data_IF_943881453522
#
_entry.id   IF_943881453522
#
_cell.length_a   1.000
_cell.length_b   1.000
_cell.length_c   1.000
_cell.angle_alpha   90.00
_cell.angle_beta   90.00
_cell.angle_gamma   90.00
#
_symmetry.space_group_name_H-M   'P 1'
#
loop_
_entity.id
_entity.type
_entity.pdbx_description
1 polymer ?
#
# COMPACT_ATOMS: atom_id res chain seq x y z
N UNK A 1 -23.55 72.89 65.08
CA UNK A 1 -22.10 72.26 64.67
C UNK A 1 -22.00 70.95 64.80
N UNK A 2 -22.04 70.37 65.91
CA UNK A 2 -22.05 68.78 66.47
C UNK A 2 -22.69 67.83 64.98
N UNK A 3 -24.29 68.07 65.27
CA UNK A 3 -25.26 67.41 64.45
C UNK A 3 -25.41 67.47 62.65
N UNK A 4 -24.63 68.70 62.19
CA UNK A 4 -24.19 69.36 60.74
C UNK A 4 -23.27 68.42 60.42
N UNK A 5 -21.98 68.13 61.49
CA UNK A 5 -20.83 67.70 61.11
C UNK A 5 -21.06 65.79 61.28
N UNK A 6 -21.72 65.66 61.80
CA UNK A 6 -22.33 64.15 61.96
C UNK A 6 -23.25 63.60 60.51
N UNK A 7 -23.88 64.41 59.82
CA UNK A 7 -25.14 64.72 58.93
C UNK A 7 -23.98 64.34 57.63
N UNK A 8 -22.48 65.51 57.84
CA UNK A 8 -21.64 65.28 56.61
C UNK A 8 -20.75 64.46 56.74
N UNK A 9 -20.73 63.26 57.70
CA UNK A 9 -19.79 62.35 58.43
C UNK A 9 -20.47 60.90 57.16
N UNK A 10 -21.85 61.19 57.71
CA UNK A 10 -22.97 60.28 57.20
C UNK A 10 -23.19 60.36 55.70
N UNK A 11 -22.99 61.62 55.22
CA UNK A 11 -23.03 61.63 53.47
C UNK A 11 -22.34 61.23 52.94
N UNK A 12 -20.86 61.44 53.27
CA UNK A 12 -19.93 61.05 52.90
C UNK A 12 -19.64 59.16 52.63
N UNK A 13 -19.91 58.90 53.82
CA UNK A 13 -20.09 57.39 54.08
C UNK A 13 -20.94 56.76 52.85
N UNK A 14 -22.10 57.06 52.92
CA UNK A 14 -23.08 57.15 51.91
C UNK A 14 -22.82 57.06 50.59
N UNK A 15 -21.98 58.10 50.53
CA UNK A 15 -21.57 58.10 48.99
C UNK A 15 -20.58 57.28 48.53
N UNK A 16 -19.78 57.21 49.26
CA UNK A 16 -18.97 56.03 49.69
C UNK A 16 -19.45 54.73 49.11
N UNK A 17 -20.22 54.15 49.98
CA UNK A 17 -21.12 52.74 49.96
C UNK A 17 -21.85 53.17 48.42
N UNK A 18 -22.45 53.89 47.75
CA UNK A 18 -22.98 54.40 46.67
C UNK A 18 -22.06 54.42 45.21
N UNK A 19 -20.71 54.33 45.92
CA UNK A 19 -19.81 54.42 44.75
C UNK A 19 -19.56 52.69 44.40
N UNK A 20 -19.04 52.16 45.60
CA UNK A 20 -18.25 50.83 45.80
C UNK A 20 -19.98 49.75 45.13
N UNK A 21 -20.57 50.25 45.51
CA UNK A 21 -22.03 49.27 44.90
C UNK A 21 -22.33 49.21 43.81
N UNK A 22 -22.08 50.87 42.81
CA UNK A 22 -21.99 51.41 41.71
C UNK A 22 -21.00 50.27 40.72
N UNK A 23 -19.57 50.32 41.27
CA UNK A 23 -18.68 49.88 41.24
C UNK A 23 -18.83 47.94 40.87
N UNK A 24 -19.43 47.42 41.98
CA UNK A 24 -19.61 46.02 41.77
C UNK A 24 -20.72 46.08 40.76
N UNK A 25 -21.85 46.63 41.02
CA UNK A 25 -22.47 46.60 39.42
C UNK A 25 -22.12 46.42 38.40
N UNK A 26 -20.96 47.20 38.22
CA UNK A 26 -20.75 47.12 36.54
C UNK A 26 -19.54 46.19 36.18
N UNK A 27 -18.66 45.44 37.57
CA UNK A 27 -18.34 44.61 37.46
C UNK A 27 -18.69 43.17 37.24
N UNK A 28 -20.20 43.12 37.84
CA UNK A 28 -20.99 41.85 37.42
C UNK A 28 -21.70 42.16 36.36
N UNK A 29 -22.10 42.74 35.55
CA UNK A 29 -22.63 43.47 34.60
C UNK A 29 -21.54 43.10 33.30
N UNK A 30 -20.26 44.03 33.41
CA UNK A 30 -19.31 42.99 32.49
C UNK A 30 -18.97 41.83 32.35
N UNK A 31 -18.71 40.87 33.94
CA UNK A 31 -18.81 39.36 34.06
C UNK A 31 -19.91 38.53 33.14
N UNK A 32 -21.29 39.32 33.55
CA UNK A 32 -22.45 39.04 32.90
C UNK A 32 -21.89 38.97 31.27
N UNK A 33 -21.88 39.85 30.23
CA UNK A 33 -21.58 40.26 29.31
C UNK A 33 -20.49 39.32 28.62
N UNK A 34 -19.69 39.13 29.39
CA UNK A 34 -18.22 38.23 28.88
C UNK A 34 -18.62 36.65 28.91
N UNK A 35 -19.60 36.46 29.80
CA UNK A 35 -20.25 34.74 29.86
C UNK A 35 -21.43 34.50 28.59
N UNK A 36 -22.25 35.55 28.34
CA UNK A 36 -22.76 36.08 27.22
C UNK A 36 -22.35 35.21 26.13
N UNK A 37 -21.45 36.58 25.76
CA UNK A 37 -21.16 36.21 24.81
C UNK A 37 -20.36 34.85 24.20
N UNK A 38 -19.40 34.19 25.46
CA UNK A 38 -19.15 32.76 25.21
C UNK A 38 -19.69 32.39 24.98
N UNK A 39 -20.97 31.81 25.79
CA UNK A 39 -22.43 30.82 26.17
C UNK A 39 -23.08 31.51 24.55
N UNK A 40 -22.98 32.38 23.39
CA UNK A 40 -23.67 32.66 22.35
C UNK A 40 -24.96 33.19 23.28
N UNK A 41 -25.10 34.06 24.45
CA UNK A 41 -26.73 34.01 24.28
C UNK A 41 -26.97 35.70 24.24
N UNK A 42 -27.78 36.19 24.59
CA UNK A 42 -28.40 37.47 24.29
C UNK A 42 -28.11 38.57 25.61
N UNK A 43 -27.07 38.90 25.88
CA UNK A 43 -26.75 39.65 26.65
C UNK A 43 -27.88 40.89 27.19
N UNK A 44 -28.78 41.41 26.49
CA UNK A 44 -29.59 42.46 26.94
C UNK A 44 -30.81 41.81 27.74
N UNK A 45 -31.27 40.50 27.21
CA UNK A 45 -32.73 39.73 27.75
C UNK A 45 -32.15 39.31 29.28
N UNK A 46 -30.79 38.78 29.62
CA UNK A 46 -29.86 38.39 30.56
C UNK A 46 -29.57 39.29 31.42
N UNK A 47 -29.55 41.03 30.97
CA UNK A 47 -29.35 41.35 32.01
C UNK A 47 -30.67 42.47 32.63
N UNK A 48 -31.84 42.75 31.62
CA UNK A 48 -32.95 42.71 31.69
C UNK A 48 -33.54 42.04 32.59
N UNK A 49 -33.42 40.94 32.94
CA UNK A 49 -34.35 40.03 33.57
C UNK A 49 -33.93 40.38 34.92
N UNK A 50 -32.74 40.82 35.51
CA UNK A 50 -32.09 41.09 36.39
C UNK A 50 -32.86 42.40 36.89
N UNK A 51 -32.65 43.37 36.59
CA UNK A 51 -33.25 44.77 36.18
C UNK A 51 -33.19 45.40 35.02
N UNK A 52 -34.32 46.53 34.51
CA UNK A 52 -34.56 46.78 33.20
C UNK A 52 -33.52 47.70 33.36
N UNK A 53 -33.05 48.78 34.46
CA UNK A 53 -32.37 49.61 34.25
C UNK A 53 -30.46 49.63 34.02
N UNK A 54 -30.18 48.13 34.14
CA UNK A 54 -28.86 47.77 33.69
C UNK A 54 -28.77 47.83 32.09
N UNK A 55 -29.63 47.84 31.96
CA UNK A 55 -29.53 48.28 30.22
C UNK A 55 -28.58 49.17 29.56
N UNK A 56 -28.04 49.05 28.42
CA UNK A 56 -26.91 49.91 28.06
C UNK A 56 -27.43 51.58 27.45
N UNK A 57 -28.78 51.63 27.68
CA UNK A 57 -29.68 52.15 26.85
C UNK A 57 -29.90 53.38 28.28
N UNK A 58 -29.94 52.63 29.38
CA UNK A 58 -29.99 53.53 30.73
C UNK A 58 -28.36 54.42 31.29
N UNK A 59 -28.83 55.56 31.66
CA UNK A 59 -27.25 56.16 32.22
C UNK A 59 -26.73 55.52 33.72
N UNK A 60 -25.32 55.24 33.83
CA UNK A 60 -24.33 54.65 34.45
C UNK A 60 -25.14 55.26 35.78
N UNK A 61 -25.40 56.25 36.49
CA UNK A 61 -26.07 56.92 37.63
C UNK A 61 -27.49 56.44 37.64
N UNK A 62 -28.13 55.97 36.99
CA UNK A 62 -30.02 55.72 36.74
C UNK A 62 -29.58 54.11 36.79
N UNK A 63 -28.73 53.29 37.03
CA UNK A 63 -28.44 51.79 37.41
C UNK A 63 -28.57 51.72 38.94
N UNK A 64 -29.44 50.29 39.22
CA UNK A 64 -30.32 50.12 40.41
C UNK A 64 -28.60 49.24 41.23
N UNK A 65 -28.72 49.87 42.35
CA UNK A 65 -27.65 49.66 42.91
C UNK A 65 -28.64 49.06 44.72
N UNK A 66 -29.43 48.37 44.73
CA UNK A 66 -30.31 47.74 45.55
C UNK A 66 -29.86 46.40 45.86
N UNK A 67 -29.43 46.16 47.05
CA UNK A 67 -29.40 44.61 47.69
C UNK A 67 -29.59 43.69 46.82
N UNK A 68 -31.22 43.52 46.70
CA UNK A 68 -31.86 42.58 45.62
C UNK A 68 -31.53 42.89 44.51
N UNK A 69 -30.86 43.82 43.43
CA UNK A 69 -30.16 43.42 41.72
C UNK A 69 -29.21 42.67 42.39
N UNK A 70 -27.94 43.30 43.04
CA UNK A 70 -26.34 42.65 43.06
C UNK A 70 -27.03 41.02 43.70
N UNK A 71 -27.67 41.38 44.78
CA UNK A 71 -27.92 39.75 44.97
C UNK A 71 -28.49 38.72 43.78
N UNK A 72 -29.79 39.18 43.31
CA UNK A 72 -30.01 38.52 42.01
C UNK A 72 -28.86 38.50 40.57
N UNK A 73 -27.78 39.71 40.72
CA UNK A 73 -26.79 39.59 39.60
C UNK A 73 -25.92 38.63 40.11
N UNK A 74 -25.69 38.58 41.28
CA UNK A 74 -24.71 37.59 41.40
C UNK A 74 -24.84 35.72 41.56
N UNK A 75 -26.47 36.10 41.91
CA UNK A 75 -27.06 34.29 41.26
C UNK A 75 -26.78 34.54 39.58
N UNK A 76 -27.36 35.38 38.65
CA UNK A 76 -27.18 35.11 37.44
C UNK A 76 -25.21 34.83 37.22
N UNK A 77 -24.70 35.83 37.22
CA UNK A 77 -22.84 35.13 37.38
C UNK A 77 -22.84 33.83 37.97
N UNK A 78 -23.21 33.13 38.84
CA UNK A 78 -23.21 32.32 39.16
C UNK A 78 -23.51 30.91 38.61
N UNK A 79 -24.84 30.99 37.77
CA UNK A 79 -25.58 30.29 37.01
C UNK A 79 -24.65 30.36 35.56
N UNK A 80 -24.56 31.09 34.95
CA UNK A 80 -24.07 31.23 33.52
C UNK A 80 -22.05 30.79 33.79
N UNK A 81 -21.89 30.72 35.12
CA UNK A 81 -20.50 30.18 35.43
C UNK A 81 -20.94 28.79 35.49
N UNK A 82 -22.17 28.49 36.12
CA UNK A 82 -22.01 26.76 35.79
C UNK A 82 -22.65 26.13 34.67
N UNK A 83 -23.33 27.19 33.75
CA UNK A 83 -24.03 26.54 32.82
C UNK A 83 -22.65 26.75 31.53
N UNK A 84 -21.53 27.38 31.44
CA UNK A 84 -20.52 27.53 30.93
C UNK A 84 -19.60 26.10 31.12
N UNK A 85 -19.27 25.74 32.56
CA UNK A 85 -18.46 24.68 32.49
C UNK A 85 -19.52 23.58 32.22
N UNK A 86 -20.80 23.21 32.04
CA UNK A 86 -21.42 21.80 32.11
C UNK A 86 -21.14 21.98 30.40
N UNK A 87 -21.49 23.26 29.39
CA UNK A 87 -21.45 23.33 27.97
C UNK A 87 -20.12 22.52 27.70
N UNK A 88 -19.06 23.11 28.55
CA UNK A 88 -17.83 22.62 27.82
C UNK A 88 -17.20 21.46 28.46
N UNK A 89 -17.73 21.26 29.12
CA UNK A 89 -17.80 19.59 29.65
C UNK A 89 -18.20 18.75 28.40
N UNK A 90 -19.52 19.19 28.21
CA UNK A 90 -19.98 18.77 27.29
C UNK A 90 -19.52 17.92 25.76
N UNK A 91 -18.84 19.57 25.40
CA UNK A 91 -18.31 19.68 24.20
C UNK A 91 -17.14 19.15 24.30
N UNK A 92 -16.42 18.81 25.10
CA UNK A 92 -14.77 18.08 25.45
C UNK A 92 -15.42 16.57 25.04
N UNK A 93 -16.52 15.86 25.66
CA UNK A 93 -16.88 14.81 25.72
C UNK A 93 -16.91 14.54 24.36
N UNK A 94 -18.15 15.25 23.33
CA UNK A 94 -18.32 15.29 21.94
C UNK A 94 -17.06 15.43 21.20
N UNK A 95 -16.13 16.33 21.46
CA UNK A 95 -14.76 16.10 20.82
C UNK A 95 -13.90 14.49 21.07
N UNK A 96 -13.95 14.33 22.19
CA UNK A 96 -13.16 13.21 22.12
C UNK A 96 -14.03 11.99 21.74
N UNK A 97 -15.54 12.01 21.81
CA UNK A 97 -15.87 10.72 20.76
C UNK A 97 -15.97 10.84 19.15
N UNK A 98 -15.80 12.05 18.60
CA UNK A 98 -15.73 12.62 17.34
C UNK A 98 -14.74 11.89 16.78
N UNK A 99 -13.40 12.53 17.64
CA UNK A 99 -11.73 11.84 17.29
C UNK A 99 -11.77 10.51 17.42
N UNK A 100 -12.49 9.71 18.32
CA UNK A 100 -12.36 8.66 18.57
C UNK A 100 -13.25 7.65 17.24
N UNK A 101 -14.10 8.61 16.92
CA UNK A 101 -15.14 7.81 15.54
C UNK A 101 -14.32 7.93 14.34
N UNK A 102 -13.45 8.99 13.98
CA UNK A 102 -12.88 9.41 13.13
C UNK A 102 -11.41 8.61 12.73
N UNK A 103 -10.50 8.10 14.18
CA UNK A 103 -9.64 7.37 13.76
C UNK A 103 -10.41 5.91 13.57
N UNK A 104 -11.42 5.56 14.36
CA UNK A 104 -11.99 3.97 14.17
C UNK A 104 -12.64 4.01 12.32
N UNK A 105 -13.15 5.36 11.85
CA UNK A 105 -13.15 5.31 10.19
C UNK A 105 -12.51 5.59 9.18
N UNK A 106 -11.46 5.76 9.67
CA UNK A 106 -10.26 6.34 9.08
C UNK A 106 -10.79 7.59 7.87
N UNK A 107 -11.64 8.39 9.01
CA UNK A 107 -12.15 9.77 8.24
C UNK A 107 -10.75 11.30 7.68
N UNK A 108 -11.00 11.51 6.78
CA UNK A 108 -10.28 12.45 6.10
C UNK A 108 -10.01 13.61 6.48
N UNK A 109 -8.63 14.18 6.65
CA UNK A 109 -8.36 15.32 7.72
C UNK A 109 -9.53 16.25 7.20
N UNK A 110 -9.53 16.22 5.65
CA UNK A 110 -10.69 17.33 4.94
C UNK A 110 -11.73 17.37 5.76
N UNK A 111 -12.52 16.23 6.24
CA UNK A 111 -13.83 16.27 6.58
C UNK A 111 -13.47 16.73 8.28
N UNK A 112 -12.62 16.25 8.78
CA UNK A 112 -12.12 16.53 10.34
C UNK A 112 -12.44 18.14 10.70
N UNK A 113 -11.71 18.44 9.78
CA UNK A 113 -11.27 19.99 9.88
C UNK A 113 -12.65 21.12 9.89
N UNK A 114 -13.68 20.33 9.36
CA UNK A 114 -15.23 21.14 9.49
C UNK A 114 -15.39 21.25 10.84
N UNK A 115 -14.65 20.30 12.18
CA UNK A 115 -15.23 20.37 13.23
C UNK A 115 -13.81 20.84 13.99
N UNK A 116 -12.74 21.75 13.58
CA UNK A 116 -12.04 22.65 14.20
C UNK A 116 -12.25 23.21 15.27
N UNK A 117 -13.64 23.62 14.90
CA UNK A 117 -14.18 25.04 16.29
C UNK A 117 -14.62 24.17 17.52
N UNK A 118 -14.94 22.43 16.88
CA UNK A 118 -15.21 21.54 18.94
C UNK A 118 -14.01 21.30 19.09
N UNK A 119 -13.07 21.19 18.47
CA UNK A 119 -12.08 19.95 18.99
C UNK A 119 -10.96 20.88 19.22
N UNK A 120 -10.71 21.95 19.08
CA UNK A 120 -10.03 22.98 19.24
C UNK A 120 -10.52 23.18 20.73
N UNK A 121 -11.18 23.04 21.53
CA UNK A 121 -11.42 23.15 23.19
C UNK A 121 -11.09 22.23 24.18
N UNK A 122 -10.63 20.92 23.25
CA UNK A 122 -10.52 19.57 24.15
C UNK A 122 -10.09 19.37 25.15
N UNK A 123 -9.04 20.48 25.45
CA UNK A 123 -7.93 20.38 26.46
C UNK A 123 -7.85 21.52 26.94
N UNK A 124 -8.78 22.54 26.60
CA UNK A 124 -8.37 23.82 26.80
C UNK A 124 -9.48 24.29 28.31
N UNK A 125 -8.74 24.71 29.94
CA UNK A 125 -9.70 24.73 30.65
C UNK A 125 -10.67 26.15 30.80
N UNK A 126 -11.54 26.08 31.68
CA UNK A 126 -12.62 26.78 31.53
C UNK A 126 -12.82 28.23 31.92
N UNK A 127 -11.57 28.71 32.24
CA UNK A 127 -11.24 30.33 32.10
C UNK A 127 -10.48 30.60 30.90
N UNK A 128 -9.66 29.80 29.89
CA UNK A 128 -9.20 30.24 28.79
C UNK A 128 -9.74 30.13 27.58
N UNK A 129 -11.48 29.70 27.96
CA UNK A 129 -12.63 29.83 26.56
C UNK A 129 -13.20 31.24 26.31
N UNK A 130 -12.83 32.11 26.06
CA UNK A 130 -13.20 33.64 26.24
C UNK A 130 -13.94 33.65 24.55
N UNK A 131 -13.21 33.37 23.51
CA UNK A 131 -14.13 32.82 21.91
C UNK A 131 -15.34 33.36 22.11
N UNK A 132 -16.05 34.40 21.69
CA UNK A 132 -17.59 34.62 21.66
C UNK A 132 -18.00 33.30 20.51
N UNK A 133 -18.76 33.08 21.50
CA UNK A 133 -19.69 31.57 20.56
C UNK A 133 -19.22 30.65 20.83
N UNK A 134 -18.32 30.24 21.55
CA UNK A 134 -17.38 29.03 21.58
C UNK A 134 -18.60 27.68 22.51
N UNK A 135 -19.33 28.34 22.79
CA UNK A 135 -19.78 27.40 23.66
C UNK A 135 -21.25 27.67 23.76
N UNK A 136 -21.58 28.24 22.37
CA UNK A 136 -23.19 28.44 22.10
C UNK A 136 -23.81 26.58 21.70
N UNK A 137 -25.03 26.61 22.23
CA UNK A 137 -25.61 25.62 21.87
C UNK A 137 -25.87 24.74 20.39
N UNK A 138 -26.05 25.55 19.27
CA UNK A 138 -26.66 24.89 18.17
C UNK A 138 -24.90 24.49 17.76
N UNK A 139 -23.95 25.03 18.13
CA UNK A 139 -22.50 24.22 17.76
C UNK A 139 -22.62 23.22 18.88
N UNK A 140 -22.83 23.00 20.12
CA UNK A 140 -23.28 21.52 20.80
C UNK A 140 -23.93 20.78 20.08
N UNK A 141 -24.87 21.34 19.58
CA UNK A 141 -25.99 20.36 18.86
C UNK A 141 -25.36 19.97 17.41
N UNK A 142 -24.96 20.62 16.73
CA UNK A 142 -23.85 20.36 15.94
C UNK A 142 -23.32 19.01 15.98
N UNK A 143 -22.20 19.21 17.20
CA UNK A 143 -21.41 17.99 17.42
C UNK A 143 -22.34 17.04 17.88
N UNK A 144 -23.25 16.82 18.36
CA UNK A 144 -24.23 15.75 18.92
C UNK A 144 -24.68 15.40 17.46
N UNK A 145 -25.34 15.61 16.98
CA UNK A 145 -25.58 15.73 15.28
C UNK A 145 -24.88 14.74 14.65
N UNK A 146 -23.75 15.18 14.46
CA UNK A 146 -22.33 14.75 13.96
C UNK A 146 -21.94 13.26 14.53
N UNK A 147 -21.96 13.16 15.96
CA UNK A 147 -21.67 11.85 16.90
C UNK A 147 -22.76 10.80 15.89
N UNK A 148 -23.71 11.16 16.44
CA UNK A 148 -24.50 10.14 15.91
C UNK A 148 -24.93 9.79 14.55
N UNK A 149 -24.43 10.65 13.81
CA UNK A 149 -24.73 10.71 11.93
C UNK A 149 -23.43 9.65 11.72
N UNK A 150 -21.99 9.68 12.67
CA UNK A 150 -20.87 8.60 12.55
C UNK A 150 -21.21 7.31 13.15
N UNK A 151 -22.04 7.53 13.97
CA UNK A 151 -22.63 6.24 14.76
C UNK A 151 -23.48 5.23 14.02
N UNK A 152 -24.18 5.56 13.58
CA UNK A 152 -25.19 4.71 12.50
C UNK A 152 -24.29 4.32 10.81
N UNK A 153 -23.24 4.92 10.60
CA UNK A 153 -21.75 4.71 9.62
C UNK A 153 -21.13 3.75 9.72
N UNK A 154 -20.59 4.01 11.37
CA UNK A 154 -19.85 3.22 11.87
C UNK A 154 -19.55 1.97 11.71
N UNK A 155 -20.70 1.06 11.65
CA UNK A 155 -20.71 -0.47 11.40
C UNK A 155 -20.50 -0.56 9.38
N UNK A 156 -20.98 0.25 8.63
CA UNK A 156 -20.70 0.22 7.38
C UNK A 156 -19.38 0.39 6.91
N UNK A 157 -18.48 1.35 7.67
CA UNK A 157 -17.32 2.37 7.73
C UNK A 157 -16.67 0.90 8.35
N UNK A 158 -16.64 0.07 9.07
CA UNK A 158 -16.15 -0.75 9.58
C UNK A 158 -16.06 -2.00 8.81
N UNK A 159 -16.99 -2.56 7.96
CA UNK A 159 -17.01 -3.29 6.88
C UNK A 159 -16.31 -3.08 5.63
N UNK A 160 -16.33 -2.24 5.55
CA UNK A 160 -15.15 -1.86 4.15
C UNK A 160 -13.88 -1.10 4.63
N UNK A 161 -13.35 -1.06 6.07
CA UNK A 161 -12.14 -0.95 6.15
C UNK A 161 -11.20 -2.74 7.09
N UNK A 162 -12.30 -3.00 7.51
CA UNK A 162 -12.18 -4.94 7.35
C UNK A 162 -11.84 -5.55 6.13
N UNK A 163 -12.51 -5.13 4.90
CA UNK A 163 -12.54 -5.51 3.98
C UNK A 163 -11.44 -5.27 3.26
N UNK A 164 -10.76 -4.22 3.36
CA UNK A 164 -9.21 -3.79 2.89
C UNK A 164 -7.87 -4.58 3.33
N UNK A 165 -8.33 -4.59 4.58
CA UNK A 165 -7.34 -5.30 5.96
C UNK A 165 -7.28 -6.62 4.87
N UNK A 166 -8.41 -7.13 4.98
CA UNK A 166 -8.85 -9.04 4.31
C UNK A 166 -7.95 -9.17 3.14
N UNK A 167 -8.16 -8.01 2.27
CA UNK A 167 -7.43 -8.23 0.96
C UNK A 167 -6.09 -7.83 0.96
N UNK A 168 -5.61 -6.51 1.71
CA UNK A 168 -4.30 -6.69 2.00
C UNK A 168 -3.84 -8.50 2.29
N UNK A 169 -4.08 -9.11 3.45
CA UNK A 169 -3.84 -9.98 4.16
C UNK A 169 -4.05 -11.41 3.12
N UNK A 170 -4.39 -11.04 2.29
CA UNK A 170 -4.70 -12.14 0.91
C UNK A 170 -3.58 -11.85 -0.17
N UNK A 171 -3.35 -10.45 -0.43
CA UNK A 171 -2.30 -10.59 -1.06
C UNK A 171 -0.88 -10.66 -0.61
N UNK A 172 -0.75 -10.69 0.15
CA UNK A 172 0.61 -10.72 1.31
C UNK A 172 0.75 -12.71 1.00
N UNK A 173 -0.45 -13.20 1.27
CA UNK A 173 -0.57 -15.06 1.81
C UNK A 173 -0.47 -15.83 0.05
N UNK A 174 -1.01 -14.96 -0.94
CA UNK A 174 -0.92 -15.09 -2.42
C UNK A 174 0.62 -14.37 -2.90
N UNK A 175 1.10 -13.92 -2.60
CA UNK A 175 2.80 -13.23 -2.83
C UNK A 175 3.64 -14.59 -1.94
N UNK A 176 3.14 -15.33 -1.02
CA UNK A 176 3.63 -16.09 -0.25
C UNK A 176 3.31 -17.58 -0.48
N UNK A 177 2.87 -17.60 -1.40
CA UNK A 177 2.26 -19.26 -2.01
C UNK A 177 1.65 -19.96 -0.79
N UNK A 178 0.75 -19.07 0.27
CA UNK A 178 -0.12 -19.71 1.26
C UNK A 178 -1.12 -19.71 0.38
N UNK A 179 -2.08 -20.91 0.67
CA UNK A 179 -3.31 -21.29 0.67
C UNK A 179 -4.33 -20.47 1.60
N UNK A 180 -4.97 -20.01 1.16
CA UNK A 180 -6.43 -19.43 2.08
C UNK A 180 -7.70 -19.55 1.59
N UNK A 181 -8.94 -19.52 1.79
CA UNK A 181 -10.56 -19.60 2.21
C UNK A 181 -10.62 -18.20 2.13
N UNK A 182 -10.75 -17.31 0.73
CA UNK A 182 -10.65 -16.03 1.55
C UNK A 182 -12.48 -15.98 1.22
N UNK A 183 -13.44 -16.47 0.54
CA UNK A 183 -14.41 -16.54 1.04
C UNK A 183 -15.89 -17.07 2.27
N UNK A 184 -14.39 -18.04 2.67
CA UNK A 184 -14.98 -17.92 4.33
C UNK A 184 -14.55 -17.21 5.60
N UNK A 185 -12.90 -16.76 5.19
CA UNK A 185 -12.90 -15.53 6.12
C UNK A 185 -13.61 -14.29 6.08
N UNK A 186 -14.07 -13.91 4.41
CA UNK A 186 -14.56 -12.48 4.35
C UNK A 186 -16.06 -12.88 5.08
N UNK A 187 -17.21 -13.99 4.72
CA UNK A 187 -17.95 -14.50 5.80
C UNK A 187 -17.83 -14.03 7.41
N UNK A 188 -17.06 -15.36 8.04
CA UNK A 188 -16.83 -14.98 9.10
C UNK A 188 -16.35 -13.71 9.88
N UNK A 189 -15.26 -12.12 8.76
CA UNK A 189 -15.44 -11.43 9.39
C UNK A 189 -17.26 -10.45 9.13
N UNK A 190 -18.04 -10.74 8.19
CA UNK A 190 -19.13 -10.42 8.12
C UNK A 190 -20.02 -10.89 9.09
N UNK A 191 -20.16 -11.99 9.28
CA UNK A 191 -21.01 -12.14 11.08
C UNK A 191 -20.23 -12.02 11.97
N UNK A 192 -19.41 -11.67 12.40
CA UNK A 192 -18.73 -11.04 13.63
C UNK A 192 -18.73 -9.62 13.71
N UNK A 193 -18.86 -8.80 12.61
CA UNK A 193 -19.54 -7.56 12.47
C UNK A 193 -21.17 -7.36 12.65
N UNK A 194 -21.72 -8.42 12.13
CA UNK A 194 -23.24 -8.56 11.86
C UNK A 194 -24.00 -9.19 13.03
N UNK A 195 -23.24 -10.01 14.03
CA UNK A 195 -23.42 -10.34 15.41
C UNK A 195 -23.55 -9.46 16.28
N UNK A 196 -22.81 -8.00 16.22
CA UNK A 196 -22.45 -6.69 16.92
C UNK A 196 -21.80 -7.01 18.48
N UNK A 197 -21.53 -8.58 18.65
CA UNK A 197 -20.75 -9.24 19.64
C UNK A 197 -19.15 -8.51 19.54
N UNK A 198 -18.39 -7.83 18.95
CA UNK A 198 -16.68 -7.60 19.23
C UNK A 198 -16.24 -5.82 18.70
N UNK A 199 -16.48 -5.41 19.44
CA UNK A 199 -15.22 -4.40 19.62
C UNK A 199 -15.26 -3.83 18.19
N UNK A 200 -15.33 -3.15 17.51
CA UNK A 200 -15.02 -2.56 16.03
C UNK A 200 -13.61 -2.40 16.28
N UNK A 201 -13.24 -1.46 17.15
CA UNK A 201 -11.73 -1.13 17.37
C UNK A 201 -10.68 -2.28 17.40
N UNK A 202 -11.30 -3.44 18.32
CA UNK A 202 -10.59 -4.85 18.94
C UNK A 202 -10.78 -5.61 17.31
N UNK A 203 -11.81 -5.61 17.02
CA UNK A 203 -11.44 -6.65 15.57
C UNK A 203 -10.41 -5.88 14.45
N UNK A 204 -10.18 -4.37 14.21
CA UNK A 204 -9.47 -3.75 13.21
C UNK A 204 -8.27 -4.38 13.71
N UNK A 205 -7.75 -4.13 15.23
CA UNK A 205 -6.23 -4.31 15.84
C UNK A 205 -6.05 -6.06 15.89
N UNK A 206 -7.06 -6.51 15.72
CA UNK A 206 -6.45 -8.02 15.41
C UNK A 206 -6.35 -8.21 13.97
N UNK A 207 -6.80 -8.01 13.14
CA UNK A 207 -6.10 -7.98 11.81
C UNK A 207 -5.30 -7.53 11.23
N UNK A 208 -5.08 -5.89 12.14
CA UNK A 208 -3.72 -5.42 12.07
C UNK A 208 -2.18 -6.24 12.41
N UNK A 209 -2.91 -7.02 13.49
CA UNK A 209 -1.84 -8.47 14.07
C UNK A 209 -1.66 -9.54 13.07
N UNK A 210 -2.82 -9.63 12.43
CA UNK A 210 -2.73 -10.96 11.25
C UNK A 210 -1.71 -9.91 10.28
N UNK A 211 -1.92 -9.28 9.43
CA UNK A 211 -1.52 -8.82 8.38
C UNK A 211 0.36 -8.77 8.99
N UNK A 212 0.64 -7.79 10.29
CA UNK A 212 2.06 -8.03 10.43
C UNK A 212 2.52 -9.74 10.52
N UNK A 213 1.73 -10.47 11.14
CA UNK A 213 2.30 -12.05 10.83
C UNK A 213 2.07 -12.13 9.71
N UNK A 214 1.64 -12.24 8.42
CA UNK A 214 1.84 -12.59 7.33
C UNK A 214 2.74 -12.44 7.34
N UNK A 215 3.23 -10.48 6.78
CA UNK A 215 4.06 -10.12 6.51
C UNK A 215 5.68 -10.91 6.90
N UNK A 216 5.80 -10.98 8.53
CA UNK A 216 6.92 -11.88 9.03
C UNK A 216 6.93 -12.96 8.52
N UNK A 217 5.46 -13.67 8.05
CA UNK A 217 5.63 -15.17 7.19
C UNK A 217 6.42 -14.68 5.98
N UNK A 218 5.80 -13.84 5.47
CA UNK A 218 6.27 -13.76 3.54
C UNK A 218 7.60 -13.65 3.75
N UNK A 219 7.93 -12.63 4.77
CA UNK A 219 9.69 -12.28 4.53
C UNK A 219 10.49 -14.11 5.45
N UNK A 220 10.18 -14.63 5.97
CA UNK A 220 10.31 -16.09 5.83
C UNK A 220 10.58 -16.60 5.44
N UNK A 221 9.44 -16.96 4.39
CA UNK A 221 9.80 -17.76 3.08
C UNK A 221 9.92 -17.22 2.34
N UNK A 222 10.23 -16.04 1.65
CA UNK A 222 10.92 -15.58 0.87
C UNK A 222 12.72 -15.96 -0.04
N UNK A 223 13.38 -16.42 0.69
CA UNK A 223 14.68 -17.16 0.36
C UNK A 223 14.49 -18.39 -0.32
N UNK A 224 13.37 -19.29 0.40
CA UNK A 224 13.27 -19.97 0.06
C UNK A 224 12.30 -19.95 -1.78
N UNK A 225 11.08 -18.78 -1.54
CA UNK A 225 10.82 -18.60 -2.60
C UNK A 225 11.28 -18.40 -4.08
N UNK A 226 12.17 -17.13 -3.65
CA UNK A 226 13.25 -16.71 -4.50
C UNK A 226 14.03 -17.67 -5.44
N UNK A 227 13.64 -18.92 -4.79
CA UNK A 227 14.88 -20.17 -5.09
C UNK A 227 13.68 -20.92 -5.98
N UNK A 228 12.99 -21.19 -5.62
CA UNK A 228 11.48 -22.03 -6.31
C UNK A 228 11.28 -20.98 -7.46
N UNK A 229 11.42 -20.03 -7.93
CA UNK A 229 11.43 -18.93 -9.43
C UNK A 229 12.50 -19.13 -9.95
N UNK A 230 13.73 -19.60 -9.49
CA UNK A 230 15.02 -19.79 -10.34
C UNK A 230 14.89 -20.82 -10.69
N UNK A 231 14.33 -22.08 -10.13
CA UNK A 231 13.98 -23.08 -10.22
C UNK A 231 13.23 -23.88 -11.34
N UNK A 232 12.29 -23.00 -10.88
CA UNK A 232 11.20 -22.92 -12.42
C UNK A 232 11.35 -22.60 -13.47
N UNK A 233 12.03 -21.13 -13.73
CA UNK A 233 12.67 -20.76 -14.96
C UNK A 233 14.01 -21.53 -15.29
N UNK A 234 14.40 -22.22 -14.66
CA UNK A 234 15.50 -23.31 -14.97
C UNK A 234 14.70 -24.49 -16.07
N UNK A 235 13.64 -25.33 -15.19
CA UNK A 235 12.95 -26.31 -15.32
C UNK A 235 12.43 -25.76 -17.52
N UNK A 236 11.74 -24.44 -17.17
CA UNK A 236 11.50 -24.19 -18.42
C UNK A 236 11.68 -23.66 -19.05
N UNK A 237 13.05 -23.27 -19.35
CA UNK A 237 14.63 -23.39 -20.44
C UNK A 237 15.18 -24.60 -20.72
N UNK A 238 14.82 -25.52 -19.68
CA UNK A 238 14.87 -27.10 -19.75
C UNK A 238 14.02 -27.78 -20.70
N UNK A 239 12.63 -27.67 -20.85
CA UNK A 239 11.88 -28.45 -21.60
C UNK A 239 11.83 -27.32 -22.98
N UNK A 240 12.28 -26.31 -23.32
CA UNK A 240 12.06 -25.59 -24.09
C UNK A 240 13.64 -25.90 -25.23
N UNK A 241 14.81 -26.15 -24.47
CA UNK A 241 15.72 -26.68 -25.39
C UNK A 241 15.84 -28.17 -25.44
N UNK A 242 14.37 -29.17 -24.86
CA UNK A 242 14.28 -30.47 -25.60
C UNK A 242 13.83 -30.35 -26.12
N UNK A 243 12.52 -29.26 -26.74
CA UNK A 243 11.72 -29.00 -27.85
C UNK A 243 12.70 -28.76 -29.09
N UNK A 244 13.52 -27.65 -28.38
CA UNK A 244 14.23 -27.29 -29.76
C UNK A 244 15.59 -28.55 -30.03
N UNK A 245 15.61 -28.87 -29.36
CA UNK A 245 16.59 -30.59 -29.64
C UNK A 245 15.82 -31.47 -30.74
N UNK A 246 14.13 -31.47 -30.43
CA UNK A 246 13.78 -32.56 -31.00
C UNK A 246 13.34 -31.68 -32.83
N UNK A 247 13.37 -30.39 -32.64
CA UNK A 247 13.15 -29.96 -34.31
C UNK A 247 14.36 -30.46 -35.32
N UNK A 248 13.85 -31.50 -35.87
CA UNK A 248 14.31 -31.91 -37.10
C UNK A 248 14.77 -30.44 -38.11
N UNK A 249 14.47 -29.01 -38.28
CA UNK A 249 14.48 -28.05 -39.03
C UNK A 249 15.45 -26.97 -38.42
N UNK A 250 16.38 -27.11 -37.32
CA UNK A 250 16.69 -26.85 -36.16
C UNK A 250 18.39 -25.85 -36.64
N UNK A 251 18.79 -26.58 -37.80
CA UNK A 251 20.00 -25.96 -38.69
C UNK A 251 19.47 -25.40 -39.77
N UNK A 252 17.96 -25.31 -39.92
CA UNK A 252 17.73 -24.65 -41.63
C UNK A 252 18.04 -23.35 -41.40
N UNK A 253 19.01 -23.07 -42.21
CA UNK A 253 19.76 -21.39 -42.53
C UNK A 253 18.44 -20.26 -42.67
N UNK A 254 17.02 -20.43 -41.74
CA UNK A 254 16.48 -19.67 -41.53
C UNK A 254 16.91 -18.08 -40.54
N UNK A 255 16.81 -17.05 -41.16
CA UNK A 255 17.05 -15.66 -40.23
C UNK A 255 16.46 -15.83 -38.77
N UNK A 256 17.55 -16.07 -38.03
CA UNK A 256 17.60 -16.01 -36.42
C UNK A 256 18.10 -17.52 -35.91
N UNK A 257 18.22 -18.68 -36.85
CA UNK A 257 19.16 -19.57 -36.30
C UNK A 257 20.38 -19.37 -35.26
N UNK A 258 21.47 -18.73 -35.79
CA UNK A 258 21.93 -18.37 -34.30
C UNK A 258 21.89 -17.32 -32.68
N UNK A 259 20.72 -16.89 -33.27
CA UNK A 259 20.47 -16.49 -32.15
C UNK A 259 19.66 -17.40 -31.29
N UNK A 260 18.91 -18.50 -31.39
CA UNK A 260 18.45 -19.38 -31.20
C UNK A 260 20.01 -20.34 -30.57
N UNK A 261 20.41 -21.19 -31.32
CA UNK A 261 21.42 -21.69 -30.85
C UNK A 261 22.62 -20.88 -29.75
N UNK A 262 22.89 -19.43 -29.65
CA UNK A 262 23.18 -19.15 -28.47
C UNK A 262 21.93 -19.27 -27.24
N UNK A 263 20.98 -18.95 -27.61
CA UNK A 263 20.11 -19.26 -26.18
C UNK A 263 20.16 -21.21 -25.95
N UNK A 264 20.07 -21.63 -26.94
CA UNK A 264 20.31 -23.02 -26.45
C UNK A 264 21.57 -23.73 -25.71
N UNK A 265 23.00 -22.44 -26.03
CA UNK A 265 24.32 -23.21 -25.30
C UNK A 265 24.06 -22.50 -23.90
N UNK A 266 23.36 -21.35 -23.58
CA UNK A 266 22.88 -20.68 -22.45
C UNK A 266 21.85 -21.30 -21.36
N UNK A 267 21.04 -22.54 -22.38
CA UNK A 267 20.03 -23.12 -21.73
C UNK A 267 20.55 -24.21 -21.35
N UNK A 268 21.67 -25.06 -21.86
CA UNK A 268 22.38 -25.56 -21.48
C UNK A 268 23.18 -25.81 -19.95
N UNK A 269 23.95 -24.37 -19.92
CA UNK A 269 24.72 -24.04 -18.61
C UNK A 269 23.60 -24.13 -17.53
N UNK A 270 22.38 -23.64 -17.93
CA UNK A 270 21.45 -23.44 -16.48
C UNK A 270 20.74 -25.01 -16.45
N UNK A 271 20.25 -25.84 -17.24
CA UNK A 271 20.31 -27.44 -17.14
C UNK A 271 21.33 -27.75 -15.99
N UNK A 272 22.55 -27.81 -16.90
CA UNK A 272 23.24 -28.35 -15.76
C UNK A 272 23.73 -27.65 -14.44
N UNK A 273 22.75 -26.48 -14.15
CA UNK A 273 22.86 -26.15 -12.78
C UNK A 273 21.42 -26.66 -11.77
N UNK A 274 20.32 -27.36 -12.76
CA UNK A 274 19.01 -27.54 -11.49
C UNK A 274 19.83 -28.51 -10.86
N UNK A 275 20.28 -29.72 -10.62
CA UNK A 275 20.44 -30.13 -9.51
C UNK A 275 21.24 -29.52 -8.08
N UNK A 276 22.24 -28.75 -8.48
CA UNK A 276 22.54 -28.04 -7.44
C UNK A 276 21.67 -27.05 -7.12
N UNK A 277 20.67 -26.62 -7.79
CA UNK A 277 19.72 -26.03 -7.11
C UNK A 277 18.78 -26.34 -6.50
N UNK A 278 18.09 -27.64 -6.90
CA UNK A 278 17.26 -28.79 -5.89
C UNK A 278 17.83 -28.80 -5.14
N UNK A 279 19.02 -29.69 -4.71
CA UNK A 279 20.02 -29.66 -3.25
C UNK A 279 19.95 -28.47 -2.70
N UNK A 280 20.16 -27.21 -3.12
CA UNK A 280 19.93 -26.32 -2.01
C UNK A 280 18.87 -25.67 -1.75
N UNK A 281 17.69 -26.18 -2.43
CA UNK A 281 16.70 -25.96 -2.03
C UNK A 281 15.96 -27.24 -0.71
N UNK A 282 16.39 -27.96 -1.30
CA UNK A 282 16.17 -29.14 -0.62
C UNK A 282 16.55 -28.81 1.09
N UNK A 283 17.43 -28.66 1.04
CA UNK A 283 18.48 -28.42 2.44
C UNK A 283 17.95 -27.13 3.02
N UNK A 284 17.33 -25.95 2.12
CA UNK A 284 16.91 -24.56 2.67
C UNK A 284 15.75 -24.55 3.41
N UNK A 285 14.39 -25.80 2.91
CA UNK A 285 13.37 -26.21 3.08
C UNK A 285 13.19 -26.92 4.00
N UNK A 286 14.27 -28.16 4.12
CA UNK A 286 14.15 -28.80 5.89
C UNK A 286 14.63 -28.05 6.54
N UNK A 287 16.00 -27.07 6.68
CA UNK A 287 16.03 -26.18 7.80
C UNK A 287 14.78 -25.49 7.87
N UNK A 288 14.35 -24.81 6.87
CA UNK A 288 12.96 -23.95 7.81
C UNK A 288 12.13 -24.90 8.69
N UNK A 289 11.57 -25.77 7.82
CA UNK A 289 10.69 -26.89 8.59
C UNK A 289 11.28 -27.21 9.95
N UNK A 290 12.40 -27.80 9.91
CA UNK A 290 13.03 -27.86 11.18
C UNK A 290 12.66 -27.32 12.07
N UNK A 291 13.15 -25.39 11.85
CA UNK A 291 13.11 -24.56 12.60
C UNK A 291 11.47 -24.21 13.44
N UNK A 292 10.63 -24.50 12.67
CA UNK A 292 9.16 -24.03 12.54
C UNK A 292 8.38 -25.25 12.85
N UNK A 293 8.49 -26.49 12.83
CA UNK A 293 7.96 -27.53 13.57
C UNK A 293 6.68 -27.96 12.34
N UNK A 294 6.86 -27.38 11.37
CA UNK A 294 5.33 -27.63 9.67
C UNK A 294 6.00 -27.27 8.92
N UNK A 295 5.44 -27.82 7.98
CA UNK A 295 5.52 -28.23 6.60
C UNK A 295 5.85 -27.43 5.84
N UNK A 296 7.02 -26.87 4.64
CA UNK A 296 6.66 -25.59 3.96
C UNK A 296 5.83 -26.00 2.39
N UNK A 297 4.36 -25.70 2.29
CA UNK A 297 3.50 -26.13 1.13
C UNK A 297 3.85 -24.77 0.22
N UNK A 298 3.74 -25.02 -0.89
CA UNK A 298 3.96 -23.69 -2.09
C UNK A 298 2.32 -24.08 -2.68
N UNK A 299 1.93 -23.18 -2.41
CA UNK A 299 0.05 -23.34 -3.33
C UNK A 299 -1.07 -24.69 -3.04
N UNK A 300 -0.41 -24.94 -1.20
CA UNK A 300 -1.11 -26.26 -0.55
C UNK A 300 -0.56 -27.64 -0.83
N UNK A 301 0.56 -27.38 -2.05
CA UNK A 301 1.43 -28.79 -1.98
C UNK A 301 2.57 -28.73 -1.42
N UNK A 302 2.95 -29.54 -0.70
CA UNK A 302 4.76 -29.99 0.45
C UNK A 302 5.60 -29.44 -1.00
N UNK A 303 6.78 -28.67 -0.74
CA UNK A 303 7.64 -28.50 -1.36
C UNK A 303 8.71 -29.31 -1.70
N UNK A 304 8.91 -30.20 -0.78
CA UNK A 304 9.59 -31.42 -0.99
C UNK A 304 9.32 -32.11 -1.47
N UNK A 305 7.96 -32.55 -1.93
CA UNK A 305 6.92 -33.78 -2.22
C UNK A 305 7.17 -33.15 -3.97
N UNK A 306 6.99 -31.98 -4.20
CA UNK A 306 6.91 -31.99 -5.49
C UNK A 306 8.71 -31.85 -6.29
N UNK A 307 9.62 -31.71 -5.23
CA UNK A 307 11.04 -31.41 -5.85
C UNK A 307 11.50 -33.18 -5.76
N UNK A 308 10.76 -34.05 -5.17
CA UNK A 308 11.09 -35.64 -5.32
C UNK A 308 10.39 -35.68 -6.73
N UNK A 309 9.17 -35.41 -6.66
CA UNK A 309 8.24 -35.69 -7.93
C UNK A 309 9.24 -35.29 -9.24
N UNK A 310 9.93 -34.30 -8.97
CA UNK A 310 10.77 -33.81 -9.85
C UNK A 310 11.78 -34.69 -10.38
N UNK A 311 12.56 -34.71 -9.09
CA UNK A 311 13.94 -35.62 -9.54
C UNK A 311 13.63 -36.72 -10.19
N UNK A 312 12.41 -37.15 -9.59
CA UNK A 312 11.74 -38.94 -9.95
C UNK A 312 11.26 -38.75 -11.67
N UNK A 313 11.11 -37.99 -12.20
CA UNK A 313 10.29 -37.44 -13.90
C UNK A 313 11.67 -36.89 -14.22
N UNK A 314 12.69 -36.23 -13.73
CA UNK A 314 14.09 -36.11 -14.40
C UNK A 314 15.21 -37.36 -14.89
N UNK A 315 14.72 -38.04 -13.72
CA UNK A 315 15.60 -39.77 -13.48
C UNK A 315 14.60 -40.68 -14.95
N UNK A 316 13.72 -40.66 -14.74
CA UNK A 316 13.18 -40.88 -15.87
C UNK A 316 13.16 -40.71 -17.62
N UNK A 317 13.21 -39.82 -17.28
CA UNK A 317 13.58 -38.96 -18.62
C UNK A 317 15.09 -39.41 -19.20
N UNK A 318 16.06 -39.36 -18.36
CA UNK A 318 17.81 -39.48 -18.00
C UNK A 318 17.88 -41.35 -18.78
N UNK A 319 16.75 -42.06 -18.05
CA UNK A 319 16.71 -43.18 -18.64
C UNK A 319 16.16 -43.69 -19.79
N UNK A 320 15.14 -43.22 -20.13
CA UNK A 320 14.06 -43.24 -21.46
C UNK A 320 15.79 -42.70 -22.87
N UNK A 321 16.41 -41.69 -22.73
CA UNK A 321 17.37 -41.09 -23.55
C UNK A 321 18.68 -42.36 -23.35
N UNK A 322 19.08 -43.13 -22.34
CA UNK A 322 19.52 -44.18 -22.31
C UNK A 322 19.08 -45.18 -23.21
N UNK A 323 17.99 -45.98 -22.55
CA UNK A 323 17.00 -47.05 -23.63
C UNK A 323 17.13 -46.27 -24.93
N UNK A 324 16.74 -45.46 -25.91
CA UNK A 324 16.39 -45.01 -26.52
C UNK A 324 18.13 -45.11 -27.67
N UNK A 325 19.13 -44.53 -26.45
CA UNK A 325 20.47 -44.75 -27.40
C UNK A 325 20.89 -46.20 -27.25
N UNK A 326 20.53 -46.99 -26.31
CA UNK A 326 21.05 -48.33 -26.79
C UNK A 326 20.33 -49.08 -27.54
N UNK A 327 19.04 -49.09 -27.57
CA UNK A 327 18.13 -49.60 -28.81
C UNK A 327 18.72 -48.88 -30.37
N UNK A 328 18.95 -47.88 -30.48
CA UNK A 328 20.00 -47.22 -31.98
C UNK A 328 21.67 -48.16 -31.74
N UNK A 329 22.02 -48.44 -30.85
CA UNK A 329 23.57 -48.87 -31.08
C UNK A 329 22.95 -50.47 -31.42
N UNK A 330 21.55 -51.38 -30.85
CA UNK A 330 21.58 -52.43 -31.32
C UNK A 330 20.97 -52.83 -32.86
N UNK A 331 20.33 -51.60 -33.30
CA UNK A 331 19.99 -51.44 -34.62
C UNK A 331 20.83 -50.92 -35.44
N UNK A 332 22.36 -50.26 -35.09
CA UNK A 332 23.33 -50.20 -35.34
C UNK A 332 24.08 -51.73 -35.77
N UNK A 333 24.16 -52.49 -34.56
CA UNK A 333 24.83 -53.54 -34.40
C UNK A 333 24.29 -54.65 -35.33
N UNK A 334 23.43 -54.37 -35.62
CA UNK A 334 22.33 -55.41 -36.17
C UNK A 334 22.36 -55.73 -38.33
N UNK A 335 22.34 -53.55 -38.20
CA UNK A 335 22.79 -53.27 -39.99
C UNK A 335 24.53 -53.73 -40.28
N UNK A 336 25.17 -53.40 -38.63
CA UNK A 336 26.85 -54.11 -39.51
C UNK A 336 26.69 -55.26 -39.56
N UNK A 337 25.95 -56.18 -38.82
CA UNK A 337 26.36 -57.86 -39.19
C UNK A 337 25.59 -58.31 -40.43
N UNK A 338 24.22 -57.49 -40.60
CA UNK A 338 24.30 -57.74 -42.43
C UNK A 338 24.50 -57.18 -43.47
N UNK A 339 25.39 -56.36 -43.09
CA UNK A 339 26.84 -55.91 -43.99
C UNK A 339 27.98 -56.74 -43.88
N UNK A 340 27.95 -57.26 -42.93
CA UNK A 340 29.27 -58.18 -42.87
C UNK A 340 28.81 -59.60 -43.58
N UNK A 341 27.26 -59.53 -43.31
CA UNK A 341 27.12 -61.24 -44.07
C UNK A 341 27.40 -61.51 -45.53
N UNK A 342 26.70 -60.41 -46.74
CA UNK A 342 26.76 -59.84 -47.79
C UNK A 342 28.36 -58.95 -48.02
N UNK A 343 29.60 -59.75 -48.08
CA UNK A 343 31.12 -60.28 -48.00
C UNK A 343 31.14 -59.14 -49.51
N UNK A 344 32.41 -58.09 -50.12
CA UNK A 344 33.61 -58.22 -50.68
C UNK A 344 33.14 -58.15 -52.19
N UNK A 345 33.35 -57.14 -52.87
CA UNK A 345 33.64 -57.01 -54.19
C UNK A 345 34.98 -55.76 -53.85
N UNK A 346 35.77 -55.98 -54.91
CA UNK A 346 36.87 -54.76 -54.82
C UNK A 346 36.23 -54.32 -55.72
N UNK A 347 37.01 -52.82 -55.94
CA UNK A 347 36.87 -51.90 -56.52
C UNK A 347 37.65 -51.26 -57.67
N UNK A 348 38.26 -50.81 -58.97
CA UNK A 348 39.06 -50.82 -59.82
C UNK A 348 40.05 -50.14 -59.94
N UNK A 349 41.17 -50.40 -60.22
CA UNK A 349 42.14 -49.32 -60.59
C UNK A 349 41.93 -48.22 -61.03
N UNK A 350 42.17 -46.53 -60.72
CA UNK A 350 42.99 -45.69 -61.59
C UNK A 350 44.13 -46.30 -62.48
N UNK A 351 43.74 -45.76 -63.82
CA UNK A 351 44.83 -45.35 -64.54
C UNK A 351 45.98 -44.19 -64.27
N UNK A 352 47.22 -44.82 -64.12
CA UNK A 352 48.35 -43.78 -64.28
C UNK A 352 49.29 -42.59 -65.45
N UNK A 353 49.08 -41.77 -65.28
CA UNK A 353 49.69 -41.21 -66.89
C UNK A 353 50.02 -39.40 -66.10
N UNK A 354 51.08 -38.51 -66.80
CA UNK A 354 52.61 -39.36 -66.83
C UNK A 354 53.71 -37.95 -66.41
N UNK A 355 54.58 -38.22 -65.44
CA UNK A 355 55.39 -37.50 -65.39
C UNK A 355 56.45 -35.76 -65.67
N UNK A 356 56.76 -35.18 -64.78
CA UNK A 356 58.41 -35.48 -64.91
C UNK A 356 59.00 -34.85 -63.70
N UNK A 357 59.90 -35.95 -63.54
CA UNK A 357 61.23 -35.78 -62.84
C UNK A 357 62.24 -34.93 -62.91
N UNK A 358 62.75 -34.26 -62.29
CA UNK A 358 64.52 -33.98 -61.86
C UNK A 358 64.82 -33.59 -60.53
N UNK A 359 65.29 -34.95 -60.10
CA UNK A 359 66.32 -34.75 -58.52
C UNK A 359 68.19 -33.67 -58.72
N UNK A 360 68.55 -33.73 -58.39
CA UNK A 360 68.41 -34.54 -56.57
C UNK A 360 69.18 -33.99 -55.37
N UNK A 361 69.54 -34.88 -54.57
CA UNK A 361 70.03 -34.86 -53.29
C UNK A 361 71.03 -33.83 -53.29
N UNK A 362 71.30 -33.42 -51.84
CA UNK A 362 72.08 -33.87 -50.58
C UNK A 362 72.04 -33.57 -49.44
N UNK A 363 71.44 -34.15 -47.77
CA UNK A 363 72.46 -33.99 -46.96
C UNK A 363 72.24 -32.75 -45.75
N UNK A 364 72.18 -33.24 -44.64
CA UNK A 364 73.40 -32.02 -43.76
C UNK A 364 71.92 -31.00 -43.14
N UNK A 365 71.53 -30.74 -42.00
CA UNK A 365 72.31 -31.43 -40.81
C UNK A 365 72.22 -30.42 -39.88
N UNK A 366 72.07 -30.58 -38.26
CA UNK A 366 72.07 -30.01 -37.16
C UNK A 366 71.85 -28.71 -36.66
N UNK A 367 70.67 -28.80 -35.36
CA UNK A 367 70.59 -28.16 -34.15
C UNK A 367 69.92 -26.67 -34.37
N UNK A 368 69.23 -26.67 -33.49
CA UNK A 368 68.94 -25.24 -33.10
C UNK A 368 67.52 -24.12 -32.44
N UNK A 369 66.57 -24.57 -31.65
CA UNK A 369 65.76 -24.12 -31.04
C UNK A 369 66.42 -23.65 -29.94
N UNK A 370 66.13 -22.09 -29.76
CA UNK A 370 64.85 -21.90 -28.84
C UNK A 370 64.63 -20.12 -29.16
N UNK A 371 63.16 -20.23 -28.64
CA UNK A 371 62.29 -18.94 -28.23
C UNK A 371 62.79 -17.76 -28.29
N UNK A 372 62.14 -16.62 -28.86
CA UNK A 372 62.56 -15.25 -28.31
C UNK A 372 61.17 -14.05 -27.74
N UNK A 373 60.35 -14.30 -26.64
CA UNK A 373 60.17 -13.70 -26.56
C UNK A 373 60.66 -12.31 -26.12
N UNK A 374 60.28 -10.78 -26.46
CA UNK A 374 60.51 -9.81 -25.75
C UNK A 374 59.90 -8.46 -26.50
N UNK A 375 59.11 -8.11 -25.23
CA UNK A 375 58.00 -6.70 -25.11
C UNK A 375 59.09 -5.19 -24.97
N UNK A 376 58.66 -4.47 -25.11
CA UNK A 376 59.34 -2.97 -24.14
C UNK A 376 58.54 -1.88 -25.18
N UNK A 377 57.50 -1.23 -24.46
CA UNK A 377 57.77 0.56 -23.63
C UNK A 377 58.28 1.18 -24.04
N UNK A 378 57.54 2.57 -24.19
CA UNK A 378 56.59 3.23 -23.03
C UNK A 378 56.16 4.71 -23.72
N UNK A 379 55.36 5.61 -22.96
CA UNK A 379 54.99 6.47 -22.85
C UNK A 379 55.19 7.72 -23.57
N UNK A 380 54.27 8.65 -23.44
CA UNK A 380 54.19 9.96 -22.57
C UNK A 380 53.01 10.65 -23.06
N UNK A 381 51.77 10.64 -22.30
CA UNK A 381 51.24 12.06 -21.96
C UNK A 381 50.56 12.88 -23.24
N UNK A 382 49.46 13.35 -22.95
CA UNK A 382 48.10 13.85 -21.71
C UNK A 382 47.24 14.50 -21.89
N UNK A 383 45.98 14.17 -21.60
CA UNK A 383 44.35 15.49 -21.36
C UNK A 383 44.59 16.41 -22.08
N UNK A 384 43.31 16.71 -22.72
CA UNK A 384 41.88 17.82 -22.12
C UNK A 384 40.63 17.35 -22.83
N UNK A 385 39.75 17.72 -22.40
CA UNK A 385 38.54 17.40 -22.16
C UNK A 385 37.47 17.59 -23.85
N UNK A 386 36.85 17.39 -24.07
CA UNK A 386 35.32 17.88 -24.36
C UNK A 386 34.14 17.24 -24.58
N UNK A 387 33.07 17.77 -23.51
CA UNK A 387 31.93 16.78 -24.04
C UNK A 387 31.37 16.94 -25.33
N UNK A 388 30.17 16.03 -25.52
CA UNK A 388 28.72 15.64 -25.87
C UNK A 388 27.47 14.61 -25.49
N UNK A 389 26.84 15.54 -25.76
CA UNK A 389 25.50 14.41 -25.13
C UNK A 389 25.12 13.64 -26.23
N UNK A 390 24.68 12.26 -25.39
CA UNK A 390 23.44 11.33 -26.38
C UNK A 390 22.68 10.08 -25.81
N UNK A 391 22.18 10.75 -24.74
CA UNK A 391 20.68 10.49 -23.70
C UNK A 391 20.29 9.60 -24.68
N UNK A 392 19.97 8.36 -24.77
CA UNK A 392 18.82 7.43 -25.84
C UNK A 392 18.70 6.29 -24.75
N UNK A 393 17.04 6.80 -24.03
CA UNK A 393 15.73 6.39 -23.48
C UNK A 393 15.27 5.22 -24.39
N UNK A 394 15.17 4.37 -24.38
CA UNK A 394 14.21 3.63 -25.26
C UNK A 394 13.22 2.47 -24.60
N UNK A 395 12.11 3.45 -24.00
CA UNK A 395 10.80 3.27 -23.62
C UNK A 395 9.97 3.14 -24.86
N UNK A 396 9.50 1.97 -25.26
CA UNK A 396 8.26 1.76 -26.06
C UNK A 396 7.44 0.74 -25.33
N UNK A 397 6.19 1.39 -25.05
CA UNK A 397 5.09 0.39 -25.05
C UNK A 397 4.88 -0.18 -26.22
N UNK A 398 4.25 -1.30 -26.74
CA UNK A 398 3.83 -1.99 -27.60
C UNK A 398 2.07 -1.68 -27.64
N UNK A 399 1.62 -1.28 -28.83
CA UNK A 399 0.39 -0.99 -29.32
C UNK A 399 -0.54 -2.20 -30.12
N UNK A 400 -1.17 -2.94 -29.68
CA UNK A 400 -1.75 -4.42 -30.70
C UNK A 400 -1.96 -3.63 -32.32
N UNK A 401 -2.00 -4.05 -33.44
CA UNK A 401 -2.35 -4.05 -34.85
C UNK A 401 -3.80 -4.53 -35.48
N UNK A 402 -4.71 -4.14 -35.48
CA UNK A 402 -6.17 -4.00 -36.27
C UNK A 402 -5.93 -4.97 -37.47
N UNK A 403 -7.12 -6.32 -37.96
CA UNK A 403 -7.95 -5.92 -39.25
C UNK A 403 -9.22 -6.23 -38.91
N UNK A 404 -10.04 -6.09 -38.84
CA UNK A 404 -11.16 -5.53 -39.82
C UNK A 404 -11.93 -6.25 -40.78
N UNK A 405 -13.41 -6.44 -40.52
CA UNK A 405 -14.01 -5.98 -41.79
C UNK A 405 -15.76 -5.71 -41.17
N UNK A 406 -16.23 -4.62 -41.74
CA UNK A 406 -17.80 -4.43 -41.83
C UNK A 406 -17.87 -2.82 -42.69
N UNK A 407 -18.32 -3.00 -43.79
CA UNK A 407 -18.71 -2.01 -45.07
C UNK A 407 -19.42 -0.64 -44.46
N UNK A 408 -18.67 0.33 -45.45
CA UNK A 408 -19.72 1.69 -45.17
C UNK A 408 -20.88 1.33 -46.44
N UNK A 409 -21.63 2.31 -46.55
CA UNK A 409 -22.17 3.99 -46.24
C UNK A 409 -23.61 4.04 -46.34
N UNK A 410 -24.56 4.75 -46.08
CA UNK A 410 -24.51 6.28 -46.40
C UNK A 410 -25.86 6.89 -45.97
N UNK A 411 -25.18 8.25 -46.12
CA UNK A 411 -26.27 9.36 -45.49
C UNK A 411 -27.83 9.15 -45.55
N UNK A 412 -28.21 10.39 -44.46
CA UNK A 412 -28.66 11.85 -44.94
C UNK A 412 -29.87 12.04 -43.63
N UNK A 413 -28.93 13.50 -43.26
CA UNK A 413 -29.80 14.69 -43.11
C UNK A 413 -31.47 14.27 -42.76
N UNK A 414 -32.49 14.84 -41.90
CA UNK A 414 -33.42 15.97 -41.43
C UNK A 414 -33.91 16.50 -40.25
N UNK A 415 -34.32 17.78 -39.93
CA UNK A 415 -34.56 18.59 -39.03
C UNK A 415 -36.19 18.39 -38.87
N UNK A 416 -36.46 19.04 -37.36
CA UNK A 416 -37.73 19.34 -36.97
C UNK A 416 -38.62 18.34 -36.56
N UNK A 417 -39.01 19.08 -35.07
CA UNK A 417 -40.44 18.86 -34.44
C UNK A 417 -40.70 18.89 -32.87
N UNK A 418 -41.15 20.38 -32.75
CA UNK A 418 -41.52 21.15 -31.41
C UNK A 418 -42.29 19.79 -30.66
N UNK A 419 -42.62 20.43 -29.02
CA UNK A 419 -43.59 20.97 -28.68
C UNK A 419 -44.02 19.14 -27.71
N UNK A 420 -44.06 20.31 -26.34
CA UNK A 420 -45.30 20.08 -25.24
C UNK A 420 -44.95 19.21 -24.38
N UNK A 421 -45.04 19.36 -22.87
CA UNK A 421 -45.39 18.92 -21.58
C UNK A 421 -46.52 19.64 -21.50
N UNK A 422 -47.73 18.95 -20.66
CA UNK A 422 -47.28 18.46 -19.27
C UNK A 422 -48.12 17.68 -18.71
N UNK A 423 -47.72 17.22 -17.69
CA UNK A 423 -48.27 17.14 -16.20
C UNK A 423 -49.96 15.98 -16.29
N UNK A 424 -50.07 14.93 -15.02
CA UNK A 424 -50.70 14.32 -14.58
C UNK A 424 -52.29 14.08 -14.40
N UNK A 425 -52.71 13.30 -13.65
CA UNK A 425 -52.28 12.74 -12.33
C UNK A 425 -51.75 11.61 -12.41
#
# INVERSE_FOLDING_TARGET
MKKLNEYHAQLQELQKEKSERLQKVLEFVSTVHDLCAVLGMDFFSTVTEVHPSLNDSTSVQSKSISNDTLSRLAKTVLALKEDKKQRLHKLQELATQLIDLWNLMDTSMEERRLFDHVTCNISAPVDEVTVPGALALDLIEQAEVEVERLDQLKASRMKEIAFKKQAELEEIYACAHIEIDPEAEREKIMELIDSGNVEPAELLADMDNQITKAKEESLSRKDILDKVEKWMSACEEESWLEDYNRDENRYNASRGAHLNLKRAEKARILVNKIPSLVDTLVAKTRAWEEERGISFTYDGVPLLAMLDEYAMLRHEREEEKRRLRDQKKFHEQQNTEQEAVFGSRPSPARPVGIKKVVGPRANGGANGTPSRRLSLNANQNGARSATRDGKRDNTRPAAPVNYVAISKDDAASHVSGTDLTPASP
#
